data_IF_356364967698
#
_entry.id   IF_356364967698
#
_cell.length_a   1.000
_cell.length_b   1.000
_cell.length_c   1.000
_cell.angle_alpha   90.00
_cell.angle_beta   90.00
_cell.angle_gamma   90.00
#
_symmetry.space_group_name_H-M   'P 1'
#
loop_
_entity.id
_entity.type
_entity.pdbx_description
1 polymer ?
#
# COMPACT_ATOMS: atom_id res chain seq x y z
N UNK A 1 13.76 26.03 -25.75
CA UNK A 1 13.10 25.50 -24.75
C UNK A 1 12.82 25.35 -23.34
N UNK A 2 11.94 25.26 -22.97
CA UNK A 2 11.26 25.34 -21.66
C UNK A 2 11.19 24.09 -21.01
N UNK A 3 12.67 23.30 -20.41
CA UNK A 3 12.45 22.26 -19.76
C UNK A 3 11.86 22.22 -18.49
N UNK A 4 10.94 21.53 -18.48
CA UNK A 4 10.44 21.36 -17.18
C UNK A 4 11.48 20.57 -16.49
N UNK A 5 11.58 20.92 -15.29
CA UNK A 5 12.63 19.97 -14.44
C UNK A 5 11.78 18.93 -13.84
N UNK A 6 12.27 18.31 -13.30
CA UNK A 6 11.55 16.82 -12.71
C UNK A 6 11.11 17.25 -10.96
N UNK A 7 11.90 18.13 -10.48
CA UNK A 7 11.53 19.24 -9.45
C UNK A 7 10.01 19.80 -9.84
N UNK A 8 9.91 20.37 -11.06
CA UNK A 8 8.57 21.11 -11.38
C UNK A 8 7.64 20.14 -11.51
N UNK A 9 7.85 19.15 -12.03
CA UNK A 9 7.14 18.18 -12.41
C UNK A 9 6.40 17.23 -11.02
N UNK A 10 7.09 17.18 -10.39
CA UNK A 10 7.02 16.36 -8.83
C UNK A 10 6.04 17.33 -8.12
N UNK A 11 6.51 18.70 -8.07
CA UNK A 11 6.08 19.46 -7.20
C UNK A 11 4.38 19.51 -7.48
N UNK A 12 3.70 19.58 -9.07
CA UNK A 12 2.98 19.79 -9.73
C UNK A 12 1.84 18.69 -9.53
N UNK A 13 2.53 17.02 -9.28
CA UNK A 13 1.90 15.98 -9.18
C UNK A 13 1.68 15.90 -7.67
N UNK A 14 2.27 16.38 -6.93
CA UNK A 14 2.08 16.64 -5.11
C UNK A 14 1.25 17.63 -4.77
N UNK A 15 0.89 18.73 -5.52
CA UNK A 15 0.23 19.67 -4.74
C UNK A 15 -1.50 19.22 -5.44
N UNK A 16 -1.28 18.46 -6.67
CA UNK A 16 -2.64 17.31 -7.03
C UNK A 16 -2.81 16.34 -6.27
N UNK A 17 -2.09 15.32 -5.37
CA UNK A 17 -2.68 14.52 -4.84
C UNK A 17 -2.52 15.29 -3.60
N UNK A 18 -2.35 16.20 -3.14
CA UNK A 18 -3.12 16.99 -1.95
C UNK A 18 -4.55 17.45 -1.87
N UNK A 19 -4.62 17.97 -3.16
CA UNK A 19 -5.82 18.48 -3.52
C UNK A 19 -7.19 17.41 -3.83
N UNK A 20 -6.76 15.66 -3.73
CA UNK A 20 -7.42 15.13 -3.74
C UNK A 20 -7.73 14.55 -2.27
N UNK A 21 -6.83 14.84 -1.59
CA UNK A 21 -6.59 14.87 -0.09
C UNK A 21 -5.61 13.54 0.56
N UNK A 22 -4.42 13.64 -0.19
CA UNK A 22 -3.86 12.42 0.24
C UNK A 22 -2.67 13.16 1.02
N UNK A 23 -2.17 13.09 2.06
CA UNK A 23 -1.08 13.61 3.13
C UNK A 23 0.04 12.91 2.28
N UNK A 24 1.02 13.89 2.28
CA UNK A 24 2.28 14.06 1.93
C UNK A 24 3.22 13.98 3.14
N UNK A 25 3.86 13.00 3.49
CA UNK A 25 5.11 12.79 4.45
C UNK A 25 6.32 12.44 3.53
N UNK A 26 7.25 12.91 4.80
CA UNK A 26 8.59 13.14 4.35
C UNK A 26 9.17 11.91 5.15
N UNK A 27 10.55 11.65 4.19
CA UNK A 27 11.38 10.66 4.85
C UNK A 27 11.99 11.20 6.43
N UNK A 28 12.07 12.22 6.84
CA UNK A 28 12.69 13.68 7.76
C UNK A 28 11.49 13.17 9.11
N UNK A 29 10.28 13.02 8.53
CA UNK A 29 9.15 12.64 9.50
C UNK A 29 8.98 11.07 9.45
N UNK A 30 8.70 10.48 8.47
CA UNK A 30 8.44 8.74 8.72
C UNK A 30 9.29 7.91 8.70
N UNK A 31 10.70 8.35 8.29
CA UNK A 31 11.84 7.47 7.91
C UNK A 31 12.24 6.56 8.58
N UNK A 32 13.20 5.29 8.88
CA UNK A 32 13.69 4.90 10.55
C UNK A 32 13.96 5.92 11.40
N UNK A 33 14.96 7.05 10.95
CA UNK A 33 15.80 7.90 11.99
C UNK A 33 14.76 9.00 12.06
N UNK A 34 13.39 8.82 11.47
CA UNK A 34 12.47 10.13 11.52
C UNK A 34 12.23 10.48 12.80
N UNK A 35 11.74 11.75 12.59
CA UNK A 35 11.26 12.72 13.84
C UNK A 35 9.62 11.79 14.44
N UNK A 36 9.07 11.01 13.27
CA UNK A 36 8.20 9.71 14.06
C UNK A 36 7.95 8.69 13.58
N UNK A 37 9.05 7.97 13.33
CA UNK A 37 9.82 6.58 12.56
C UNK A 37 8.52 5.63 12.62
N UNK A 38 7.44 5.97 11.45
CA UNK A 38 7.03 4.83 10.90
C UNK A 38 7.57 3.42 10.57
N UNK A 39 8.88 3.33 9.87
CA UNK A 39 9.64 2.48 9.09
C UNK A 39 10.57 1.73 10.15
N UNK A 40 10.49 0.69 10.50
CA UNK A 40 11.55 0.20 11.13
C UNK A 40 13.14 -0.20 10.28
N UNK A 41 13.03 0.12 9.17
CA UNK A 41 14.18 0.06 8.01
C UNK A 41 13.93 0.85 6.80
N UNK A 42 14.83 1.35 6.30
CA UNK A 42 14.36 1.56 4.28
C UNK A 42 13.75 1.06 3.69
N UNK A 43 13.96 -0.63 4.07
CA UNK A 43 13.91 -1.39 3.14
C UNK A 43 12.15 -1.69 3.31
N UNK A 44 11.28 -1.85 4.17
CA UNK A 44 10.09 -1.58 4.91
C UNK A 44 9.28 -0.76 3.81
N UNK A 45 8.51 -1.74 2.58
CA UNK A 45 7.75 -0.66 1.75
C UNK A 45 6.33 -0.41 2.60
N UNK A 46 5.51 -1.17 3.41
CA UNK A 46 4.59 -0.76 4.21
C UNK A 46 4.57 -0.56 5.64
N UNK A 47 4.01 1.02 5.62
CA UNK A 47 4.14 1.23 6.78
C UNK A 47 3.04 0.85 7.69
N UNK A 48 3.93 -0.29 8.59
CA UNK A 48 2.50 -1.40 9.08
C UNK A 48 1.43 -0.55 10.06
N UNK A 49 2.15 0.20 11.12
CA UNK A 49 0.81 0.99 11.16
C UNK A 49 -0.08 1.63 10.74
N UNK A 50 0.39 2.77 10.39
CA UNK A 50 -0.69 2.90 8.62
C UNK A 50 -1.60 2.32 8.57
N UNK A 51 -1.22 1.01 7.75
CA UNK A 51 -2.17 -0.39 7.42
C UNK A 51 -2.83 -1.09 8.70
N UNK A 52 -2.27 -0.55 9.81
CA UNK A 52 -3.33 -1.46 10.51
C UNK A 52 -4.49 -0.74 11.26
N UNK A 53 -3.77 0.49 11.65
CA UNK A 53 -4.79 1.91 11.64
C UNK A 53 -5.52 1.71 10.83
N UNK A 54 -5.56 2.04 9.01
CA UNK A 54 -6.92 1.70 8.24
C UNK A 54 -7.01 0.67 8.12
N UNK A 55 -6.95 -0.84 8.37
CA UNK A 55 -7.55 -2.09 8.35
C UNK A 55 -8.85 -2.29 9.60
N UNK A 56 -8.25 -1.55 10.55
CA UNK A 56 -9.04 -1.04 11.86
C UNK A 56 -9.91 0.07 11.38
N UNK A 57 -10.08 1.17 11.22
CA UNK A 57 -11.14 2.59 10.74
C UNK A 57 -11.93 1.76 9.37
N UNK A 58 -11.15 1.09 9.08
CA UNK A 58 -12.31 0.16 7.40
C UNK A 58 -13.22 -1.26 7.91
N UNK A 59 -12.41 -1.53 8.59
CA UNK A 59 -13.58 -2.86 9.23
C UNK A 59 -14.12 -2.91 10.83
N UNK A 60 -14.70 -2.41 11.31
CA UNK A 60 -14.90 -2.23 12.72
C UNK A 60 -15.19 -3.18 13.71
N UNK A 61 -16.46 -3.68 12.52
CA UNK A 61 -17.04 -5.18 12.74
C UNK A 61 -16.73 -6.58 12.54
N UNK A 62 -15.37 -6.41 12.08
CA UNK A 62 -14.82 -7.79 11.91
C UNK A 62 -13.90 -8.39 13.26
N UNK A 63 -13.80 -9.10 13.30
CA UNK A 63 -12.85 -9.76 14.47
C UNK A 63 -11.35 -9.18 14.42
N UNK A 64 -10.78 -9.02 15.78
CA UNK A 64 -9.29 -8.75 15.36
C UNK A 64 -8.30 -9.79 14.87
N UNK A 65 -8.96 -11.00 15.15
CA UNK A 65 -8.05 -12.36 14.44
C UNK A 65 -8.41 -12.34 13.14
N UNK A 66 -8.95 -11.74 12.57
CA UNK A 66 -9.15 -11.89 11.33
C UNK A 66 -8.68 -10.53 10.35
N UNK A 67 -8.75 -9.64 10.78
CA UNK A 67 -8.01 -8.20 10.50
C UNK A 67 -6.56 -8.68 10.69
N UNK A 68 -6.11 -9.48 11.49
CA UNK A 68 -4.53 -9.73 11.97
C UNK A 68 -3.95 -10.94 10.78
N UNK A 69 -5.17 -11.63 10.57
CA UNK A 69 -4.65 -13.10 9.22
C UNK A 69 -5.06 -12.07 8.22
N UNK A 70 -5.83 -10.99 7.43
CA UNK A 70 -5.57 -10.17 6.64
C UNK A 70 -4.16 -9.29 6.52
N UNK A 71 -4.36 -8.44 7.54
CA UNK A 71 -2.70 -8.25 7.58
C UNK A 71 -1.90 -8.38 7.19
N UNK A 72 -1.50 -10.31 7.71
CA UNK A 72 -0.50 -10.87 7.74
C UNK A 72 -0.16 -11.14 5.67
N UNK A 73 -1.39 -11.85 5.43
CA UNK A 73 -1.33 -11.96 3.89
C UNK A 73 -1.08 -10.93 3.29
N UNK A 74 -1.12 -9.73 3.46
CA UNK A 74 -1.06 -8.57 2.97
C UNK A 74 0.49 -8.21 2.46
N UNK A 75 1.27 -8.17 3.86
CA UNK A 75 2.54 -7.65 4.19
C UNK A 75 3.22 -8.92 3.41
N UNK A 76 2.74 -10.69 3.55
CA UNK A 76 3.38 -11.14 2.50
C UNK A 76 3.25 -11.29 1.05
N UNK A 77 2.75 -10.90 1.13
CA UNK A 77 2.27 -10.18 -0.77
C UNK A 77 2.96 -9.45 -1.00
N UNK A 78 3.14 -8.18 -0.74
CA UNK A 78 3.91 -7.16 -1.12
C UNK A 78 5.53 -7.78 -0.92
N UNK A 79 5.99 -8.51 0.29
CA UNK A 79 7.26 -9.00 0.28
C UNK A 79 7.54 -10.12 -1.42
N UNK A 80 6.42 -10.70 -1.67
CA UNK A 80 6.41 -11.89 -2.53
C UNK A 80 6.75 -10.68 -3.72
N UNK A 81 5.83 -9.93 -4.32
CA UNK A 81 6.25 -8.86 -5.08
C UNK A 81 7.35 -8.01 -5.32
N UNK A 82 7.81 -7.46 -4.43
CA UNK A 82 9.17 -7.38 -4.54
C UNK A 82 10.08 -8.10 -5.00
N UNK A 83 10.36 -9.73 -4.61
CA UNK A 83 11.16 -10.57 -5.39
C UNK A 83 10.81 -10.66 -6.76
N UNK A 84 9.45 -10.18 -7.48
CA UNK A 84 9.18 -10.41 -9.01
C UNK A 84 9.60 -8.74 -9.36
N UNK A 85 10.61 -8.57 -9.60
CA UNK A 85 10.94 -7.12 -9.98
C UNK A 85 10.77 -7.88 -11.77
N UNK A 86 9.92 -7.53 -12.22
CA UNK A 86 9.59 -7.41 -13.62
C UNK A 86 7.75 -6.33 -14.04
N UNK A 87 7.85 -5.10 -13.95
CA UNK A 87 6.75 -4.40 -14.53
C UNK A 87 5.30 -3.72 -12.79
N UNK A 88 5.81 -3.16 -11.82
CA UNK A 88 4.60 -2.67 -10.67
C UNK A 88 3.77 -2.42 -11.63
N UNK A 89 3.81 -1.66 -12.77
CA UNK A 89 2.63 -0.74 -13.35
C UNK A 89 1.60 -2.16 -13.97
N UNK A 90 1.52 -3.41 -14.19
CA UNK A 90 0.51 -3.89 -14.44
C UNK A 90 -0.55 -4.54 -13.34
N UNK A 91 0.09 -4.38 -12.38
CA UNK A 91 -0.53 -5.56 -11.10
C UNK A 91 -1.45 -4.43 -10.48
N UNK A 92 -1.51 -2.71 -10.54
CA UNK A 92 -2.83 -2.12 -10.04
C UNK A 92 -3.60 -2.41 -11.35
N UNK A 93 -3.73 -2.70 -12.60
CA UNK A 93 -4.70 -2.36 -13.42
C UNK A 93 -5.40 -3.60 -13.71
N UNK A 94 -4.63 -4.70 -13.51
CA UNK A 94 -5.15 -6.57 -13.78
C UNK A 94 -5.27 -7.99 -13.09
N UNK A 95 -4.22 -7.08 -11.58
CA UNK A 95 -4.61 -8.52 -11.17
C UNK A 95 -5.66 -8.58 -9.57
N UNK A 96 -6.41 -7.41 -9.82
CA UNK A 96 -7.59 -7.54 -9.08
C UNK A 96 -8.76 -7.63 -9.55
N UNK A 97 -8.63 -8.40 -10.88
CA UNK A 97 -9.88 -8.68 -11.84
C UNK A 97 -10.55 -10.09 -10.67
N UNK A 98 -11.43 -9.96 -10.43
CA UNK A 98 -12.70 -10.66 -9.97
C UNK A 98 -12.47 -12.20 -10.20
N UNK A 99 -11.61 -13.08 -10.39
CA UNK A 99 -11.26 -14.33 -10.91
C UNK A 99 -11.11 -15.15 -9.87
N UNK A 100 -10.92 -15.06 -8.82
CA UNK A 100 -10.84 -16.37 -7.51
C UNK A 100 -12.06 -16.15 -6.46
N UNK A 101 -13.37 -15.22 -7.01
CA UNK A 101 -14.41 -15.32 -6.51
C UNK A 101 -15.29 -16.89 -7.13
N UNK A 102 -14.84 -17.23 -8.01
CA UNK A 102 -15.28 -18.50 -8.66
C UNK A 102 -14.85 -19.70 -8.36
N UNK A 103 -13.62 -19.60 -7.29
CA UNK A 103 -12.59 -20.64 -7.01
C UNK A 103 -12.92 -21.29 -5.71
N UNK A 104 -13.16 -20.02 -4.73
CA UNK A 104 -13.71 -19.75 -3.47
C UNK A 104 -15.38 -20.72 -3.22
N UNK A 105 -16.28 -20.19 -4.68
CA UNK A 105 -17.44 -21.19 -4.51
C UNK A 105 -17.51 -23.07 -4.42
N UNK A 106 -16.28 -23.08 -5.36
CA UNK A 106 -16.20 -24.45 -6.10
C UNK A 106 -16.12 -25.67 -5.35
N UNK A 107 -15.09 -25.34 -4.53
CA UNK A 107 -14.73 -26.11 -2.70
C UNK A 107 -15.55 -26.45 -1.89
N UNK A 108 -16.66 -25.85 -1.91
CA UNK A 108 -18.01 -25.96 -1.46
C UNK A 108 -19.20 -25.98 -1.96
N UNK A 109 -19.43 -26.97 -2.73
CA UNK A 109 -20.54 -27.81 -3.30
C UNK A 109 -19.82 -28.93 -3.32
N UNK A 110 -20.77 -30.04 -1.88
CA UNK A 110 -22.32 -30.29 -2.25
C UNK A 110 -22.77 -30.60 -3.96
#
# INVERSE_FOLDING_TARGET
>A
MRHLSEAALEQALLDQLHGLGYRIEREEDIGPDGHRPERESHDEVVLRRRFEDAVERLNPGVPPEARQDAIRRVVQAVRASRLDAHDPHGLISGALGIADAQAFLKERDL
#
